data_IF_180249581090
#
_entry.id   IF_180249581090
#
_cell.length_a   1.000
_cell.length_b   1.000
_cell.length_c   1.000
_cell.angle_alpha   90.00
_cell.angle_beta   90.00
_cell.angle_gamma   90.00
#
_symmetry.space_group_name_H-M   'P 1'
#
loop_
_entity.id
_entity.type
_entity.pdbx_description
1 polymer ?
#
# COMPACT_ATOMS: atom_id res chain seq x y z
N UNK A 1 5.12 -5.95 17.71
CA UNK A 1 4.32 -6.92 17.01
C UNK A 1 4.29 -7.01 15.42
N UNK A 2 4.63 -7.88 15.09
CA UNK A 2 4.32 -7.79 13.60
C UNK A 2 3.83 -8.47 12.83
N UNK A 3 2.44 -8.17 12.42
CA UNK A 3 1.15 -9.16 11.68
C UNK A 3 1.51 -9.64 10.50
N UNK A 4 1.15 -11.02 10.54
CA UNK A 4 1.69 -11.84 9.71
C UNK A 4 0.17 -12.15 8.43
N UNK A 5 0.33 -11.30 7.05
CA UNK A 5 -0.85 -11.46 7.06
C UNK A 5 -1.04 -12.01 5.57
N UNK A 6 -1.74 -12.77 5.00
CA UNK A 6 -2.06 -13.39 3.79
C UNK A 6 -2.36 -12.64 3.12
N UNK A 7 -2.55 -12.77 1.61
CA UNK A 7 -3.68 -11.89 0.32
C UNK A 7 -3.52 -13.59 -0.59
N UNK A 8 -4.89 -13.16 -0.91
CA UNK A 8 -5.34 -15.15 -1.89
C UNK A 8 -5.90 -14.05 -2.50
N UNK A 9 -6.11 -14.88 -3.86
CA UNK A 9 -7.41 -14.54 -4.88
C UNK A 9 -8.90 -15.22 -4.43
N UNK A 10 -9.74 -15.13 -4.50
CA UNK A 10 -11.59 -15.67 -4.04
C UNK A 10 -12.25 -15.35 -4.99
N UNK A 11 -13.54 -15.92 -5.00
CA UNK A 11 -14.72 -15.70 -5.98
C UNK A 11 -15.09 -14.62 -6.25
N UNK A 12 -14.46 -13.44 -5.24
CA UNK A 12 -15.23 -12.20 -5.15
C UNK A 12 -13.87 -11.14 -5.71
N UNK A 13 -12.59 -11.88 -5.73
CA UNK A 13 -11.40 -11.13 -6.03
C UNK A 13 -10.34 -11.19 -5.24
N UNK A 14 -9.86 -9.65 -5.21
CA UNK A 14 -8.56 -10.49 -3.84
C UNK A 14 -9.07 -10.00 -2.32
N UNK A 15 -8.72 -10.75 -1.49
CA UNK A 15 -9.07 -10.70 0.12
C UNK A 15 -7.59 -10.79 0.81
N UNK A 16 -7.21 -10.08 1.58
CA UNK A 16 -6.60 -10.14 2.65
C UNK A 16 -6.93 -10.89 3.84
N UNK A 17 -6.09 -11.49 4.86
CA UNK A 17 -6.71 -11.89 6.37
C UNK A 17 -5.63 -12.14 6.95
N UNK A 18 -5.37 -11.35 8.32
CA UNK A 18 -4.44 -11.31 9.25
C UNK A 18 -4.54 -12.86 9.88
N UNK A 19 -3.66 -13.56 9.84
CA UNK A 19 -3.22 -14.88 10.86
C UNK A 19 -3.02 -14.64 12.07
N UNK A 20 -1.52 -13.69 11.93
CA UNK A 20 -0.91 -13.64 14.09
C UNK A 20 -0.39 -12.07 13.93
N UNK A 21 0.09 -11.82 15.00
CA UNK A 21 0.43 -10.63 15.26
C UNK A 21 1.45 -11.83 16.28
N UNK A 22 2.96 -11.31 15.56
CA UNK A 22 4.38 -12.01 16.40
C UNK A 22 4.75 -10.76 17.16
N UNK A 23 4.83 -11.24 18.75
CA UNK A 23 5.67 -10.67 19.93
C UNK A 23 7.12 -11.26 19.16
N UNK A 24 8.28 -10.29 18.80
CA UNK A 24 9.76 -10.43 19.45
C UNK A 24 10.46 -9.83 19.78
N UNK A 25 11.20 -10.42 20.73
CA UNK A 25 12.77 -9.44 21.10
C UNK A 25 13.84 -9.12 20.54
N UNK A 26 13.94 -10.31 19.11
CA UNK A 26 14.83 -9.90 18.46
C UNK A 26 14.88 -9.70 16.86
N UNK A 27 14.69 -8.93 15.68
CA UNK A 27 14.08 -8.75 15.09
C UNK A 27 15.39 -9.62 13.85
N UNK A 28 16.03 -10.87 14.22
CA UNK A 28 16.76 -11.76 13.49
C UNK A 28 15.71 -12.19 11.94
N UNK A 29 17.27 -12.38 10.85
CA UNK A 29 16.22 -13.32 10.01
C UNK A 29 15.63 -14.32 10.25
N UNK A 30 16.82 -15.56 11.16
CA UNK A 30 15.94 -16.87 11.24
C UNK A 30 14.75 -16.88 12.14
N UNK A 31 14.64 -15.93 12.81
CA UNK A 31 13.36 -15.59 14.51
C UNK A 31 12.46 -15.38 13.27
N UNK A 32 12.20 -14.46 12.31
CA UNK A 32 11.42 -13.89 11.63
C UNK A 32 11.51 -15.10 10.46
N UNK A 33 12.05 -16.08 10.26
CA UNK A 33 11.82 -17.24 9.40
C UNK A 33 10.81 -18.17 9.85
N UNK A 34 11.44 -18.90 11.31
CA UNK A 34 10.89 -19.60 11.95
C UNK A 34 9.61 -19.15 12.37
N UNK A 35 9.11 -18.12 12.68
CA UNK A 35 8.15 -17.50 13.25
C UNK A 35 6.80 -17.75 11.99
N UNK A 36 7.26 -17.00 11.42
CA UNK A 36 6.04 -16.89 9.61
C UNK A 36 5.86 -18.51 9.44
N UNK A 37 6.98 -19.20 9.40
CA UNK A 37 7.11 -20.85 9.45
C UNK A 37 6.05 -21.44 9.99
N UNK A 38 5.89 -21.41 11.11
CA UNK A 38 5.03 -21.60 12.27
C UNK A 38 3.75 -21.10 12.31
N UNK A 39 3.80 -20.15 11.76
CA UNK A 39 2.18 -19.30 11.70
C UNK A 39 1.52 -20.06 10.57
N UNK A 40 2.12 -19.76 9.24
CA UNK A 40 1.57 -20.69 7.73
C UNK A 40 1.06 -21.83 8.57
N UNK A 41 2.55 -22.95 9.42
CA UNK A 41 1.85 -24.72 9.70
C UNK A 41 0.96 -24.57 10.45
N UNK A 42 1.00 -23.73 11.45
CA UNK A 42 -0.23 -23.66 12.73
C UNK A 42 -2.22 -23.33 11.74
N UNK A 43 -1.72 -22.58 11.08
CA UNK A 43 -3.25 -22.09 10.05
C UNK A 43 -3.24 -23.59 8.81
N UNK A 44 -2.80 -24.19 8.96
CA UNK A 44 -3.06 -25.77 7.90
C UNK A 44 -2.44 -25.23 6.60
N UNK A 45 -1.47 -24.10 6.52
CA UNK A 45 -1.42 -23.53 5.25
C UNK A 45 0.02 -24.34 4.70
N UNK A 46 -0.09 -24.73 3.84
CA UNK A 46 1.37 -25.40 3.03
C UNK A 46 2.08 -24.55 2.51
N UNK A 47 3.50 -24.69 2.46
CA UNK A 47 4.64 -24.11 2.18
C UNK A 47 4.83 -23.73 0.92
N UNK A 48 4.37 -25.06 0.10
CA UNK A 48 4.63 -25.55 -1.33
C UNK A 48 3.13 -24.64 -2.46
N UNK A 49 2.40 -23.61 -1.29
CA UNK A 49 1.30 -22.73 -2.22
C UNK A 49 1.59 -21.76 -2.11
N UNK A 50 2.79 -20.77 -1.23
CA UNK A 50 3.38 -19.77 -1.10
C UNK A 50 4.01 -19.09 -2.38
N UNK A 51 3.28 -18.62 -2.98
CA UNK A 51 3.62 -17.69 -4.37
C UNK A 51 4.89 -16.60 -4.17
N UNK A 52 4.64 -15.72 -3.19
CA UNK A 52 5.33 -14.70 -2.87
C UNK A 52 5.51 -14.01 -1.55
N UNK A 53 6.87 -14.00 -1.03
CA UNK A 53 6.70 -12.89 0.33
C UNK A 53 6.77 -11.28 0.07
N UNK A 54 5.89 -10.56 0.80
CA UNK A 54 5.64 -9.62 0.76
C UNK A 54 6.32 -8.28 1.79
N UNK A 55 7.25 -7.63 2.20
CA UNK A 55 7.80 -6.88 3.26
C UNK A 55 7.93 -5.84 3.00
N UNK A 56 8.33 -4.99 4.03
CA UNK A 56 9.91 -3.75 3.21
C UNK A 56 10.96 -4.44 2.90
N UNK A 57 11.47 -3.65 2.09
CA UNK A 57 12.93 -3.68 1.58
C UNK A 57 14.41 -3.74 2.34
N UNK A 58 13.94 -3.81 3.61
CA UNK A 58 15.26 -4.07 4.61
C UNK A 58 16.08 -5.28 4.49
N UNK A 59 17.44 -5.28 5.03
CA UNK A 59 18.56 -6.13 4.61
C UNK A 59 18.06 -7.53 5.66
N UNK A 60 17.32 -7.54 6.75
CA UNK A 60 16.92 -8.30 7.21
C UNK A 60 15.43 -9.41 6.27
N UNK A 61 14.95 -8.01 5.72
CA UNK A 61 13.89 -8.92 5.18
C UNK A 61 14.13 -9.42 3.79
N UNK A 62 14.87 -8.91 2.76
CA UNK A 62 15.08 -9.28 1.27
C UNK A 62 16.36 -9.34 0.72
N UNK A 63 17.42 -9.24 1.96
CA UNK A 63 18.91 -8.99 1.33
C UNK A 63 19.38 -10.25 0.67
N UNK A 64 20.40 -10.34 0.25
CA UNK A 64 20.73 -11.40 -0.63
C UNK A 64 21.76 -12.79 -0.26
N UNK A 65 22.05 -12.45 0.38
CA UNK A 65 22.88 -13.78 1.69
C UNK A 65 22.16 -14.28 2.40
N UNK A 66 21.55 -13.73 3.48
CA UNK A 66 20.84 -14.30 4.55
C UNK A 66 20.08 -12.70 5.38
N UNK A 67 18.30 -13.59 4.94
CA UNK A 67 17.61 -12.49 4.94
C UNK A 67 16.45 -13.83 4.74
N UNK A 68 14.93 -13.45 5.69
CA UNK A 68 14.52 -14.09 5.77
C UNK A 68 13.43 -14.58 4.03
N UNK A 69 13.37 -13.79 2.89
CA UNK A 69 12.96 -14.10 1.72
C UNK A 69 14.47 -15.15 1.41
N UNK A 70 15.33 -14.76 1.67
CA UNK A 70 16.84 -15.81 1.14
C UNK A 70 16.55 -17.31 1.95
N UNK A 71 16.22 -16.90 3.31
CA UNK A 71 16.10 -18.71 3.78
C UNK A 71 14.36 -18.97 3.01
N UNK A 72 13.37 -18.66 2.92
CA UNK A 72 12.62 -19.30 2.10
C UNK A 72 12.89 -19.81 0.91
N UNK A 73 13.65 -19.15 0.12
CA UNK A 73 13.85 -19.51 -1.01
C UNK A 73 14.85 -20.50 -1.70
N UNK A 74 15.25 -20.91 -0.17
CA UNK A 74 16.06 -21.95 -0.38
C UNK A 74 15.06 -23.18 0.02
N UNK A 75 14.13 -22.59 0.73
CA UNK A 75 12.98 -23.94 0.84
C UNK A 75 11.81 -24.28 -0.04
N UNK A 76 11.77 -23.31 -1.16
CA UNK A 76 11.04 -23.28 -2.31
C UNK A 76 11.65 -22.29 -3.38
N UNK A 77 12.38 -23.19 -4.34
CA UNK A 77 13.01 -22.68 -5.21
C UNK A 77 11.55 -22.24 -6.61
N UNK A 78 11.68 -20.80 -6.46
CA UNK A 78 10.63 -20.20 -7.41
C UNK A 78 10.03 -19.51 -6.58
N UNK A 79 9.86 -19.48 -5.39
CA UNK A 79 9.07 -18.26 -4.68
C UNK A 79 9.14 -16.63 -5.13
N UNK A 80 8.67 -16.06 -5.39
CA UNK A 80 8.59 -14.88 -5.69
C UNK A 80 8.86 -13.05 -4.97
N UNK A 81 10.30 -12.77 -4.63
CA UNK A 81 10.67 -11.67 -4.33
C UNK A 81 9.25 -10.11 -4.10
N UNK A 82 8.34 -10.20 -3.47
CA UNK A 82 7.82 -9.05 -3.15
C UNK A 82 7.94 -8.12 -2.66
N UNK A 83 8.20 -7.07 -3.28
CA UNK A 83 9.33 -6.07 -3.46
C UNK A 83 7.84 -5.06 -3.10
N UNK A 84 8.32 -3.87 -2.30
CA UNK A 84 7.04 -3.13 -1.96
C UNK A 84 7.78 -1.85 -2.47
N UNK A 85 7.09 -1.48 -3.60
CA UNK A 85 7.44 -0.89 -4.22
C UNK A 85 7.13 0.97 -3.89
N UNK A 86 6.42 1.10 -2.95
CA UNK A 86 6.22 2.06 -1.75
C UNK A 86 7.07 2.37 -1.55
N UNK A 87 8.21 1.60 -0.67
CA UNK A 87 9.31 1.10 -0.35
C UNK A 87 10.65 1.82 -1.12
N UNK A 88 10.28 1.30 -2.17
CA UNK A 88 11.41 1.65 -3.52
C UNK A 88 10.96 3.38 -4.05
N UNK A 89 9.75 3.46 -4.09
CA UNK A 89 9.54 5.11 -4.38
C UNK A 89 10.05 6.22 -3.36
N UNK A 90 9.24 5.18 -2.10
CA UNK A 90 10.05 6.76 -0.84
C UNK A 90 11.63 7.12 -0.98
N UNK A 91 12.21 5.61 -1.01
CA UNK A 91 13.49 5.53 -1.14
C UNK A 91 14.18 6.17 -2.12
N UNK A 92 13.70 6.11 -3.47
CA UNK A 92 14.65 6.83 -4.64
C UNK A 92 14.35 8.46 -4.07
N UNK A 93 13.17 9.02 -3.90
CA UNK A 93 13.24 10.21 -3.46
C UNK A 93 14.37 10.83 -2.49
N UNK A 94 14.20 9.74 -1.60
CA UNK A 94 15.37 10.18 -0.20
C UNK A 94 16.51 10.34 -0.89
N UNK A 95 16.72 9.50 -1.60
CA UNK A 95 18.51 9.33 -2.52
C UNK A 95 18.28 10.73 -3.83
N UNK A 96 16.75 11.31 -4.56
CA UNK A 96 17.12 11.97 -5.28
C UNK A 96 17.18 13.22 -4.27
N UNK A 97 17.12 13.13 -3.01
CA UNK A 97 17.32 14.38 -2.13
C UNK A 97 18.34 14.94 -2.05
N UNK A 98 19.48 14.10 -1.84
CA UNK A 98 20.34 14.43 -1.47
C UNK A 98 21.53 15.32 -2.45
N UNK A 99 20.76 15.22 -3.79
CA UNK A 99 21.67 16.06 -5.05
C UNK A 99 20.87 17.63 -5.12
N UNK A 100 19.64 17.74 -4.05
CA UNK A 100 19.58 18.65 -3.98
C UNK A 100 20.29 20.06 -3.43
N UNK A 101 20.29 21.20 -3.76
CA UNK A 101 21.21 22.46 -3.32
C UNK A 101 20.55 22.68 -1.74
N UNK A 102 19.36 22.88 -1.12
CA UNK A 102 19.17 22.48 -0.28
C UNK A 102 18.25 21.75 0.56
N UNK A 103 18.27 21.20 1.80
CA UNK A 103 17.43 20.14 2.18
C UNK A 103 16.33 20.41 2.89
N UNK A 104 15.31 20.19 2.07
CA UNK A 104 13.93 20.28 2.45
C UNK A 104 13.11 19.90 3.25
N UNK A 105 14.01 18.52 3.48
CA UNK A 105 13.37 17.43 4.68
C UNK A 105 14.05 18.03 6.18
N UNK A 106 15.07 18.79 6.08
CA UNK A 106 15.42 19.02 7.00
C UNK A 106 15.06 20.29 7.60
N UNK A 107 14.06 21.03 6.63
CA UNK A 107 13.58 22.44 7.44
C UNK A 107 12.31 21.84 7.82
N UNK A 108 11.28 21.08 6.84
CA UNK A 108 10.37 20.66 7.45
C UNK A 108 10.21 20.11 8.53
N UNK A 109 11.59 18.68 8.77
CA UNK A 109 11.38 18.26 10.54
C UNK A 109 11.85 19.56 11.64
N UNK A 110 12.93 20.62 11.19
CA UNK A 110 12.72 21.41 11.98
C UNK A 110 11.42 22.46 12.44
N UNK A 111 10.66 22.63 11.30
CA UNK A 111 9.57 23.30 11.24
C UNK A 111 8.42 22.46 12.20
N UNK A 112 8.36 21.12 11.86
CA UNK A 112 7.92 20.63 12.67
C UNK A 112 8.27 20.41 14.18
N UNK A 113 8.95 20.25 14.26
CA UNK A 113 9.84 19.89 15.62
C UNK A 113 10.12 21.28 16.64
N UNK A 114 9.54 22.37 16.09
CA UNK A 114 9.48 23.21 16.60
C UNK A 114 7.82 23.80 17.21
N UNK A 115 6.66 23.34 16.49
CA UNK A 115 5.41 23.97 16.37
C UNK A 115 5.20 22.57 17.45
N UNK A 116 5.63 21.08 17.46
CA UNK A 116 4.88 19.65 18.18
C UNK A 116 5.11 19.86 19.40
N UNK A 117 6.55 20.59 19.80
CA UNK A 117 7.21 20.63 21.13
C UNK A 117 6.51 21.42 21.97
N UNK A 118 5.67 22.32 21.68
CA UNK A 118 5.05 23.36 22.63
C UNK A 118 3.86 23.07 22.40
N UNK A 119 2.69 23.11 23.70
CA UNK A 119 1.11 23.08 23.45
C UNK A 119 0.24 24.38 23.35
N UNK A 120 1.33 25.48 23.27
CA UNK A 120 0.91 26.76 23.06
C UNK A 120 1.38 26.61 21.94
N UNK A 121 2.59 26.63 21.39
CA UNK A 121 2.80 27.00 19.45
C UNK A 121 1.74 26.24 18.63
N UNK A 122 1.88 24.85 19.33
CA UNK A 122 0.76 24.09 18.48
C UNK A 122 -1.08 24.52 18.69
N UNK A 123 -1.07 24.88 19.18
CA UNK A 123 -2.84 25.94 19.21
C UNK A 123 -1.91 27.01 18.56
N UNK A 124 -1.65 27.91 18.39
CA UNK A 124 -1.12 29.11 17.76
C UNK A 124 -0.86 28.40 15.84
N UNK A 125 -0.99 27.43 15.59
CA UNK A 125 -0.62 26.41 14.26
C UNK A 125 -2.16 25.79 14.19
N UNK A 126 -2.73 25.59 14.96
CA UNK A 126 -3.66 24.53 14.84
C UNK A 126 -4.63 24.62 13.88
N UNK A 127 -5.11 25.68 13.83
CA UNK A 127 -5.85 26.42 13.09
C UNK A 127 -5.45 26.20 11.09
N UNK A 128 -4.04 26.05 11.14
CA UNK A 128 -3.02 26.06 10.10
C UNK A 128 -2.25 24.75 9.65
N UNK A 129 -1.44 23.69 10.96
CA UNK A 129 -1.22 22.47 11.34
C UNK A 129 -2.07 21.39 11.44
N UNK A 130 -2.28 20.59 10.26
CA UNK A 130 -3.07 18.95 10.46
C UNK A 130 -1.05 18.19 10.99
N UNK A 131 -1.12 18.29 11.82
CA UNK A 131 0.49 17.37 11.80
C UNK A 131 0.32 15.99 11.33
N UNK A 132 1.11 16.11 10.28
CA UNK A 132 0.92 14.87 9.48
C UNK A 132 2.22 14.19 10.01
N UNK A 133 1.89 12.76 9.83
CA UNK A 133 3.25 11.72 10.64
C UNK A 133 4.65 11.84 9.20
N UNK A 134 5.68 12.20 9.78
CA UNK A 134 6.82 12.35 8.59
C UNK A 134 7.21 11.12 8.23
N UNK A 135 6.53 10.90 7.44
CA UNK A 135 7.34 9.50 5.86
C UNK A 135 7.45 10.43 4.80
N UNK A 136 7.93 10.23 3.90
CA UNK A 136 8.37 10.70 2.43
C UNK A 136 7.09 11.00 1.52
N UNK A 137 6.09 10.24 2.14
CA UNK A 137 4.54 10.78 1.25
C UNK A 137 3.43 11.76 2.48
N UNK A 138 3.93 11.94 3.26
CA UNK A 138 3.23 13.10 3.86
C UNK A 138 4.08 14.26 3.21
N UNK A 139 5.35 13.94 3.25
CA UNK A 139 6.30 15.02 2.86
C UNK A 139 5.91 15.99 2.05
N UNK A 140 5.23 15.24 0.34
CA UNK A 140 4.79 16.43 -0.06
C UNK A 140 3.61 17.00 -0.14
N UNK A 141 2.69 16.40 0.88
CA UNK A 141 1.67 17.03 1.30
C UNK A 141 2.22 18.12 2.25
N UNK A 142 3.32 17.70 3.08
CA UNK A 142 4.04 18.94 4.32
C UNK A 142 4.54 19.78 3.34
N UNK A 143 5.38 19.95 1.92
CA UNK A 143 5.42 20.76 1.23
C UNK A 143 3.89 21.50 0.30
N UNK A 144 3.14 21.13 -0.37
CA UNK A 144 1.90 21.41 -0.76
C UNK A 144 1.19 22.46 0.41
N UNK A 145 1.09 21.90 1.86
CA UNK A 145 1.07 22.47 2.99
C UNK A 145 1.75 24.01 3.26
N UNK A 146 3.01 23.42 3.12
CA UNK A 146 4.02 24.57 3.66
C UNK A 146 4.14 25.55 2.58
N UNK A 147 3.81 25.82 1.72
CA UNK A 147 3.27 26.68 -0.30
C UNK A 147 2.33 27.17 0.83
N UNK A 148 1.29 26.24 0.88
CA UNK A 148 -0.05 27.80 1.12
C UNK A 148 -0.01 28.23 2.49
N UNK A 149 1.10 28.12 3.56
CA UNK A 149 1.15 28.57 4.53
C UNK A 149 2.59 29.60 4.55
N UNK A 150 3.12 29.64 3.66
CA UNK A 150 4.77 30.10 3.12
C UNK A 150 5.04 31.17 4.10
N UNK A 151 3.95 32.71 3.29
CA UNK A 151 4.08 33.56 3.72
C UNK A 151 3.67 34.04 5.76
N UNK A 152 3.07 32.59 6.13
CA UNK A 152 2.58 33.01 7.44
C UNK A 152 3.94 32.23 8.38
N UNK A 153 4.33 30.86 7.96
CA UNK A 153 5.68 30.58 8.69
C UNK A 153 6.77 31.37 7.97
N UNK A 154 7.25 32.07 7.47
CA UNK A 154 8.57 33.01 6.93
C UNK A 154 8.47 34.18 8.07
N UNK A 155 7.17 34.73 8.10
CA UNK A 155 6.93 35.70 8.98
C UNK A 155 7.07 35.34 10.26
N UNK A 156 6.83 33.97 10.74
CA UNK A 156 6.43 33.91 12.14
C UNK A 156 8.41 33.54 12.51
N UNK A 157 9.33 32.58 11.57
CA UNK A 157 10.54 32.17 12.32
C UNK A 157 11.14 33.29 11.96
N UNK A 158 11.24 34.49 10.74
CA UNK A 158 11.67 35.75 10.61
C UNK A 158 12.00 36.92 11.93
N UNK A 159 10.21 36.61 12.63
CA UNK A 159 10.23 37.53 13.64
C UNK A 159 10.59 36.89 15.39
N UNK A 160 11.14 35.74 15.15
CA UNK A 160 11.66 35.32 16.46
C UNK A 160 13.01 35.48 16.53
N UNK A 161 13.22 35.96 18.23
CA UNK A 161 14.69 36.17 18.64
C UNK A 161 15.56 35.41 17.89
N UNK A 162 16.79 36.13 17.56
CA UNK A 162 18.02 35.41 16.30
C UNK A 162 18.32 34.46 16.87
N UNK A 163 18.43 34.35 18.64
CA UNK A 163 18.83 32.76 19.09
C UNK A 163 17.66 31.36 19.39
N UNK A 164 16.51 31.96 19.18
CA UNK A 164 15.39 31.02 18.82
C UNK A 164 14.98 30.28 17.19
N UNK A 165 15.68 30.94 16.86
CA UNK A 165 15.53 30.24 15.07
C UNK A 165 16.17 29.40 14.94
N UNK A 166 16.10 28.03 14.61
CA UNK A 166 17.57 27.21 13.73
C UNK A 166 17.81 28.11 12.66
N UNK A 167 19.30 27.94 12.52
CA UNK A 167 19.83 28.41 11.60
C UNK A 167 19.56 28.17 10.16
N UNK A 168 19.25 26.55 9.61
CA UNK A 168 18.74 26.05 8.68
C UNK A 168 17.05 27.08 8.25
N UNK A 169 16.89 26.90 8.72
CA UNK A 169 15.25 27.80 8.95
C UNK A 169 15.54 29.47 8.95
N UNK A 170 16.38 29.82 9.16
CA UNK A 170 17.02 31.59 8.60
C UNK A 170 17.26 31.16 7.14
N UNK A 171 18.21 30.43 7.23
CA UNK A 171 18.53 29.75 6.01
C UNK A 171 17.84 29.96 4.89
N UNK A 172 16.93 29.32 5.10
CA UNK A 172 15.45 28.66 4.08
C UNK A 172 14.62 30.13 4.01
N UNK A 173 14.45 31.13 4.82
CA UNK A 173 13.67 32.34 4.94
C UNK A 173 14.35 33.31 4.63
N UNK A 174 15.48 33.45 4.42
CA UNK A 174 15.84 34.78 4.34
C UNK A 174 16.66 35.44 2.81
N UNK A 175 16.21 36.44 2.55
CA UNK A 175 15.82 37.29 1.24
C UNK A 175 17.47 36.85 0.16
N UNK A 176 19.17 36.28 0.56
CA UNK A 176 19.49 35.99 -0.14
C UNK A 176 19.37 34.81 -1.41
N UNK A 177 20.52 34.47 -2.19
CA UNK A 177 20.18 33.49 -3.14
C UNK A 177 19.96 32.09 -2.40
N UNK A 178 20.35 31.99 -1.49
CA UNK A 178 19.53 30.42 -0.88
C UNK A 178 17.92 30.89 -0.29
N UNK A 179 17.23 31.87 -0.92
CA UNK A 179 16.00 32.35 -0.45
C UNK A 179 15.15 31.77 -1.76
N UNK A 180 16.17 32.03 -3.23
CA UNK A 180 15.67 31.53 -4.08
C UNK A 180 15.53 29.93 -4.36
N UNK A 181 16.64 29.31 -3.71
CA UNK A 181 16.77 28.14 -4.48
C UNK A 181 15.46 27.41 -3.35
N UNK A 182 16.10 27.71 -2.04
CA UNK A 182 14.98 27.37 -1.17
C UNK A 182 13.56 26.82 -1.98
N UNK A 183 13.35 28.34 -2.39
CA UNK A 183 11.48 28.42 -2.77
C UNK A 183 11.43 27.58 -4.18
N UNK A 184 12.33 27.95 -5.29
CA UNK A 184 12.28 27.00 -6.17
C UNK A 184 12.52 25.37 -6.48
N UNK A 185 13.15 24.91 -4.97
CA UNK A 185 12.99 23.37 -4.52
C UNK A 185 12.20 22.72 -3.79
N UNK A 186 11.00 23.86 -3.28
CA UNK A 186 9.91 23.79 -2.92
C UNK A 186 9.14 23.40 -4.23
N UNK A 187 8.74 24.25 -4.96
CA UNK A 187 7.99 24.14 -6.08
C UNK A 187 8.08 23.15 -6.88
N UNK A 188 9.64 22.93 -7.34
CA UNK A 188 10.01 21.89 -7.80
C UNK A 188 9.55 20.32 -7.57
N UNK A 189 9.42 20.35 -6.34
CA UNK A 189 9.22 19.06 -5.12
C UNK A 189 7.72 18.70 -5.15
N UNK A 190 7.20 19.67 -4.98
CA UNK A 190 5.86 20.28 -5.61
C UNK A 190 4.82 19.74 -6.93
N UNK A 191 5.76 19.87 -7.66
CA UNK A 191 5.18 18.82 -8.79
C UNK A 191 6.00 17.51 -9.69
N UNK A 192 6.33 16.95 -8.39
CA UNK A 192 6.62 15.30 -8.59
C UNK A 192 5.02 14.65 -8.18
N UNK A 193 4.17 15.04 -8.87
CA UNK A 193 2.93 14.77 -8.78
C UNK A 193 2.67 13.02 -8.92
N UNK A 194 3.42 12.56 -10.51
CA UNK A 194 3.48 11.59 -10.99
C UNK A 194 3.77 10.17 -9.66
N UNK A 195 5.25 11.02 -9.12
CA UNK A 195 5.76 9.76 -8.75
C UNK A 195 4.36 9.71 -7.15
N UNK A 196 3.81 10.85 -6.88
CA UNK A 196 2.81 10.84 -5.36
C UNK A 196 1.58 9.60 -5.99
N UNK A 197 1.18 10.32 -7.19
CA UNK A 197 -0.02 9.34 -7.92
C UNK A 197 0.25 7.58 -8.49
N UNK A 198 1.28 7.69 -8.68
CA UNK A 198 2.24 6.27 -8.74
C UNK A 198 2.02 5.31 -7.24
N UNK A 199 2.49 6.48 -6.38
CA UNK A 199 2.35 5.88 -4.97
C UNK A 199 1.19 5.49 -4.59
N UNK A 200 0.38 6.61 -4.41
CA UNK A 200 -1.35 5.98 -3.91
C UNK A 200 -1.79 5.33 -5.07
N UNK A 201 -1.39 4.70 -5.60
CA UNK A 201 -1.91 3.53 -6.75
C UNK A 201 -1.55 2.02 -5.85
N UNK A 202 -0.17 2.12 -5.65
CA UNK A 202 0.69 1.16 -4.92
C UNK A 202 0.12 0.95 -3.64
N UNK A 203 -0.60 1.93 -2.91
CA UNK A 203 -1.10 1.81 -1.68
C UNK A 203 -2.66 1.42 -1.12
N UNK A 204 -3.57 1.18 -2.74
CA UNK A 204 -4.61 0.37 -2.65
C UNK A 204 -4.43 -0.73 -2.21
N UNK A 205 -5.47 -1.39 -1.53
CA UNK A 205 -5.74 -2.55 -0.54
C UNK A 205 -5.64 -3.98 -1.68
N UNK A 206 -6.07 -3.32 -2.92
CA UNK A 206 -5.85 -4.38 -4.06
C UNK A 206 -5.20 -4.42 -5.13
N UNK A 207 -4.19 -3.36 -4.97
CA UNK A 207 -2.92 -3.24 -5.72
C UNK A 207 -2.04 -4.29 -5.85
N UNK A 208 -2.26 -5.23 -6.74
CA UNK A 208 -1.30 -6.46 -6.22
C UNK A 208 -0.11 -6.49 -7.41
N UNK A 209 1.10 -7.53 -7.42
CA UNK A 209 1.69 -7.70 -8.82
C UNK A 209 1.42 -7.21 -10.40
N UNK A 210 -0.04 -7.56 -10.45
CA UNK A 210 -0.17 -7.49 -12.13
C UNK A 210 -0.24 -5.93 -12.09
N UNK A 211 -0.52 -4.80 -11.11
CA UNK A 211 -0.65 -3.35 -11.60
C UNK A 211 0.61 -2.99 -11.78
N UNK A 212 1.64 -3.79 -11.41
CA UNK A 212 3.33 -2.92 -11.16
C UNK A 212 3.84 -2.13 -12.14
N UNK A 213 3.55 -3.21 -13.09
CA UNK A 213 4.29 -2.90 -15.01
C UNK A 213 3.50 -1.48 -15.34
N UNK A 214 2.26 -1.44 -15.56
CA UNK A 214 1.51 -0.11 -15.85
C UNK A 214 2.12 1.17 -15.13
N UNK A 215 2.08 1.02 -13.18
CA UNK A 215 2.01 1.70 -12.61
C UNK A 215 3.54 2.75 -12.49
N UNK A 216 4.91 1.85 -12.92
CA UNK A 216 6.28 1.79 -12.77
C UNK A 216 6.67 2.38 -14.45
N UNK A 217 5.90 1.76 -15.22
CA UNK A 217 6.60 2.18 -16.74
C UNK A 217 5.68 3.89 -17.03
N UNK A 218 4.49 3.83 -16.42
CA UNK A 218 3.74 5.50 -16.49
C UNK A 218 4.16 6.62 -16.16
N UNK A 219 4.90 5.78 -14.77
CA UNK A 219 5.98 6.93 -14.22
C UNK A 219 6.91 6.96 -14.45
N UNK A 220 7.69 6.18 -15.43
CA UNK A 220 9.09 6.15 -15.64
C UNK A 220 8.95 7.02 -17.50
N UNK A 221 8.15 7.13 -17.98
CA UNK A 221 7.49 7.60 -18.97
C UNK A 221 7.15 9.37 -18.66
N UNK A 222 6.75 9.59 -17.49
CA UNK A 222 6.26 11.00 -17.07
C UNK A 222 7.62 11.86 -16.90
N UNK A 223 7.37 12.78 -18.13
CA UNK A 223 7.93 14.05 -18.01
C UNK A 223 8.30 14.85 -16.83
N UNK A 224 9.30 14.23 -15.63
CA UNK A 224 9.35 14.56 -15.09
C UNK A 224 10.07 16.29 -14.33
N UNK A 225 10.70 16.51 -15.28
CA UNK A 225 11.75 17.28 -15.91
C UNK A 225 10.88 18.92 -16.26
N UNK A 226 9.78 18.55 -17.24
CA UNK A 226 9.00 19.43 -18.49
C UNK A 226 8.29 21.03 -17.88
N UNK A 227 8.20 20.75 -16.68
CA UNK A 227 7.20 21.65 -16.16
C UNK A 227 7.93 22.65 -14.87
N UNK A 228 9.31 22.73 -14.93
CA UNK A 228 9.99 23.66 -13.65
C UNK A 228 10.32 24.70 -14.85
N UNK A 229 9.70 26.00 -14.11
CA UNK A 229 10.16 27.22 -15.38
C UNK A 229 11.24 28.03 -14.46
N UNK A 230 12.66 27.36 -15.06
CA UNK A 230 13.86 27.66 -15.06
C UNK A 230 14.39 28.32 -15.89
N UNK A 231 14.17 29.79 -16.06
CA UNK A 231 14.73 31.14 -16.11
C UNK A 231 16.04 31.05 -15.62
N UNK A 232 16.98 30.70 -14.37
CA UNK A 232 17.54 31.99 -13.68
C UNK A 232 18.94 31.10 -12.86
N UNK A 233 18.72 30.28 -12.84
CA UNK A 233 20.56 29.48 -12.22
C UNK A 233 20.70 27.73 -12.94
N UNK A 234 22.04 27.75 -13.70
CA UNK A 234 22.47 26.85 -13.99
C UNK A 234 22.93 25.49 -13.00
N UNK A 235 23.28 25.88 -12.03
CA UNK A 235 23.14 25.30 -10.99
C UNK A 235 22.00 24.48 -10.31
N UNK A 236 20.80 25.07 -10.32
CA UNK A 236 19.20 24.49 -9.94
C UNK A 236 18.87 23.78 -11.15
N UNK A 237 19.07 23.58 -12.14
CA UNK A 237 18.85 22.71 -13.43
C UNK A 237 19.59 21.78 -13.11
N UNK A 238 21.13 21.89 -12.97
CA UNK A 238 21.77 20.91 -12.80
C UNK A 238 21.94 20.27 -11.95
N UNK A 239 21.00 20.56 -10.33
CA UNK A 239 20.59 19.56 -9.28
C UNK A 239 19.39 18.85 -9.57
N UNK A 240 18.14 19.80 -10.12
CA UNK A 240 16.97 18.58 -10.85
C UNK A 240 17.44 17.76 -11.74
N UNK A 241 18.10 17.84 -12.31
CA UNK A 241 18.10 16.88 -13.46
C UNK A 241 19.42 15.47 -12.39
N UNK A 242 20.03 15.81 -12.10
CA UNK A 242 20.62 14.99 -11.09
C UNK A 242 19.84 14.13 -9.83
N UNK A 243 18.57 14.84 -9.08
CA UNK A 243 17.45 14.57 -8.55
C UNK A 243 16.85 13.52 -9.59
N UNK A 244 16.06 13.83 -10.38
CA UNK A 244 15.03 12.77 -11.41
C UNK A 244 15.92 11.68 -12.06
N UNK A 245 17.64 11.80 -11.89
CA UNK A 245 18.29 10.94 -12.61
C UNK A 245 18.15 9.78 -11.57
N UNK A 246 18.89 10.49 -10.37
CA UNK A 246 19.05 9.46 -8.91
C UNK A 246 17.88 8.83 -8.88
N UNK A 247 16.31 9.17 -8.94
CA UNK A 247 14.97 8.99 -8.23
C UNK A 247 14.42 7.52 -9.61
N UNK A 248 15.00 8.06 -11.18
CA UNK A 248 15.12 6.68 -11.89
C UNK A 248 16.01 6.01 -11.36
N UNK A 249 17.06 5.87 -11.37
CA UNK A 249 17.98 5.00 -11.26
C UNK A 249 18.25 3.94 -10.43
N UNK A 250 17.56 4.40 -8.90
CA UNK A 250 16.86 4.04 -8.13
C UNK A 250 15.40 2.97 -8.27
N UNK A 251 14.78 3.23 -9.55
CA UNK A 251 13.73 2.70 -9.18
C UNK A 251 13.42 1.46 -10.19
N UNK A 252 14.53 1.68 -11.20
CA UNK A 252 14.99 1.11 -12.45
C UNK A 252 16.01 -0.27 -11.36
N UNK A 253 16.64 -0.03 -10.74
CA UNK A 253 17.39 -1.08 -9.90
C UNK A 253 16.80 -2.12 -9.38
N UNK A 254 15.38 -1.55 -8.79
CA UNK A 254 14.54 -2.94 -8.33
C UNK A 254 13.45 -3.17 -9.21
N UNK A 255 13.21 -2.44 -10.34
CA UNK A 255 12.12 -3.03 -11.24
C UNK A 255 12.63 -3.74 -11.87
N UNK A 256 14.27 -3.73 -12.79
CA UNK A 256 14.96 -4.60 -14.14
C UNK A 256 14.71 -5.96 -13.83
N UNK A 257 15.29 -6.43 -12.63
CA UNK A 257 15.12 -7.71 -12.13
C UNK A 257 13.41 -8.30 -12.58
N UNK A 258 12.82 -7.72 -12.29
CA UNK A 258 11.31 -8.06 -12.15
C UNK A 258 10.25 -7.65 -13.22
N UNK A 259 11.01 -7.04 -14.15
CA UNK A 259 10.52 -6.41 -15.17
C UNK A 259 10.04 -7.44 -16.28
N UNK A 260 10.30 -8.24 -16.41
CA UNK A 260 9.59 -9.77 -17.22
C UNK A 260 8.48 -10.03 -16.65
N UNK A 261 8.35 -10.91 -15.63
CA UNK A 261 7.67 -11.00 -14.66
C UNK A 261 6.62 -9.94 -15.04
N UNK A 262 6.73 -8.68 -14.50
CA UNK A 262 5.54 -7.68 -14.14
C UNK A 262 4.64 -7.38 -15.63
N UNK A 263 5.32 -7.52 -16.41
CA UNK A 263 5.10 -7.41 -17.86
C UNK A 263 4.45 -8.27 -18.32
N UNK A 264 4.83 -10.15 -18.08
CA UNK A 264 4.01 -10.66 -18.40
C UNK A 264 2.45 -10.89 -17.47
N UNK A 265 2.58 -10.56 -16.48
CA UNK A 265 1.30 -10.46 -15.36
C UNK A 265 0.61 -9.24 -15.75
N UNK A 266 1.18 -8.30 -16.32
CA UNK A 266 -0.14 -7.10 -16.26
C UNK A 266 -1.21 -7.33 -17.46
N UNK A 267 -1.50 -7.89 -18.41
CA UNK A 267 -2.40 -8.57 -18.42
C UNK A 267 -3.68 -8.51 -18.07
N UNK A 268 -3.53 -9.17 -16.48
CA UNK A 268 -4.55 -9.30 -15.37
C UNK A 268 -4.98 -7.97 -15.02
N UNK A 269 -4.10 -7.01 -14.94
CA UNK A 269 -4.29 -5.64 -15.03
C UNK A 269 -5.67 -4.63 -15.51
N UNK A 270 -6.09 -5.89 -16.74
CA UNK A 270 -6.91 -4.97 -17.45
C UNK A 270 -8.65 -5.04 -17.13
N UNK A 271 -9.24 -3.58 -17.31
CA UNK A 271 -10.36 -3.17 -16.79
C UNK A 271 -11.39 -2.93 -17.98
N UNK A 272 -10.99 -3.83 -19.29
CA UNK A 272 -11.98 -3.60 -20.07
C UNK A 272 -11.87 -4.75 -20.62
N UNK A 273 -13.11 -5.96 -20.55
CA UNK A 273 -12.90 -7.22 -21.11
C UNK A 273 -12.47 -7.18 -22.67
N UNK A 274 -12.81 -6.58 -23.28
CA UNK A 274 -12.58 -6.22 -24.90
C UNK A 274 -10.68 -6.15 -25.24
N UNK A 275 -10.22 -5.42 -24.45
CA UNK A 275 -8.97 -5.15 -24.05
C UNK A 275 -8.26 -6.45 -23.73
N UNK A 276 -8.53 -7.62 -22.95
CA UNK A 276 -8.04 -8.80 -22.90
C UNK A 276 -7.05 -9.16 -23.98
N UNK A 277 -5.75 -8.93 -24.28
CA UNK A 277 -5.32 -10.14 -24.96
C UNK A 277 -4.96 -11.57 -24.71
N UNK A 278 -5.92 -11.94 -24.68
CA UNK A 278 -5.66 -13.82 -24.58
C UNK A 278 -3.98 -14.42 -24.92
N UNK A 279 -3.67 -14.13 -25.84
CA UNK A 279 -2.18 -14.94 -26.49
C UNK A 279 -1.63 -14.25 -25.22
N UNK A 280 -1.76 -13.10 -24.70
CA UNK A 280 -0.67 -12.60 -23.70
C UNK A 280 -0.91 -13.11 -22.23
N UNK A 281 -2.37 -13.91 -21.83
CA UNK A 281 -2.51 -14.32 -21.17
C UNK A 281 -1.88 -15.67 -20.95
N UNK A 282 -1.43 -16.50 -22.11
CA UNK A 282 -1.35 -18.05 -22.57
C UNK A 282 0.68 -17.47 -22.72
N UNK A 283 0.81 -16.31 -22.87
CA UNK A 283 2.34 -16.30 -22.96
C UNK A 283 2.84 -16.19 -20.95
N UNK A 284 2.17 -15.62 -20.29
CA UNK A 284 1.99 -15.03 -18.89
C UNK A 284 1.97 -16.68 -18.33
N UNK A 285 1.14 -18.13 -18.80
CA UNK A 285 1.02 -19.28 -18.42
C UNK A 285 2.52 -20.14 -18.45
N UNK A 286 3.05 -19.92 -19.72
CA UNK A 286 4.17 -20.19 -20.28
C UNK A 286 5.38 -19.63 -19.27
N UNK A 287 5.52 -18.44 -19.21
CA UNK A 287 6.23 -17.96 -18.02
C UNK A 287 6.55 -18.37 -16.97
N UNK A 288 5.13 -18.74 -16.14
CA UNK A 288 5.26 -18.71 -14.70
C UNK A 288 5.40 -20.28 -14.38
N UNK A 289 4.87 -21.42 -15.43
CA UNK A 289 5.44 -22.97 -15.82
C UNK A 289 6.63 -22.59 -15.95
N UNK A 290 7.41 -21.78 -16.69
CA UNK A 290 8.81 -21.93 -16.52
C UNK A 290 9.57 -21.37 -15.24
N UNK A 291 9.05 -20.59 -14.56
CA UNK A 291 9.48 -20.08 -13.65
C UNK A 291 9.57 -20.92 -12.03
N UNK A 292 8.45 -21.80 -12.23
CA UNK A 292 8.18 -22.45 -10.91
C UNK A 292 8.46 -24.05 -11.02
N UNK A 293 9.41 -24.62 -10.65
CA UNK A 293 10.10 -25.80 -10.55
C UNK A 293 8.57 -26.90 -10.41
N UNK A 294 8.24 -27.60 -10.91
CA UNK A 294 6.68 -28.55 -10.64
C UNK A 294 5.52 -28.04 -10.79
N UNK A 295 5.38 -27.19 -11.92
CA UNK A 295 4.12 -26.77 -12.46
C UNK A 295 3.56 -27.86 -14.02
N UNK A 296 3.96 -28.82 -14.21
CA UNK A 296 3.64 -29.65 -15.42
C UNK A 296 2.46 -30.39 -15.18
N UNK A 297 2.31 -30.62 -14.07
CA UNK A 297 1.38 -31.36 -13.56
C UNK A 297 -0.20 -30.02 -12.95
N UNK A 298 0.53 -29.13 -12.93
CA UNK A 298 -0.48 -28.38 -12.37
C UNK A 298 -1.69 -27.74 -13.20
N UNK A 299 -0.93 -27.31 -14.43
CA UNK A 299 -1.38 -26.01 -15.58
C UNK A 299 -1.51 -26.68 -16.51
N UNK A 300 -1.90 -28.18 -16.65
CA UNK A 300 -2.29 -28.40 -18.07
C UNK A 300 -3.73 -28.46 -18.49
N UNK A 301 -3.25 -28.32 -19.93
CA UNK A 301 -4.63 -27.49 -20.80
C UNK A 301 -4.79 -26.09 -20.77
N UNK A 302 -3.78 -25.54 -19.88
CA UNK A 302 -4.40 -23.56 -20.07
C UNK A 302 -4.78 -23.37 -21.29
N UNK A 303 -4.04 -23.40 -22.16
CA UNK A 303 -4.36 -22.86 -23.87
C UNK A 303 -5.63 -23.30 -24.85
N UNK A 304 -6.20 -24.62 -24.22
CA UNK A 304 -7.48 -25.20 -24.48
C UNK A 304 -8.82 -24.49 -23.69
N UNK A 305 -8.31 -24.29 -22.30
CA UNK A 305 -9.22 -24.34 -20.94
C UNK A 305 -9.36 -22.42 -21.69
N UNK A 306 -8.24 -21.14 -21.89
CA UNK A 306 -8.51 -20.20 -22.57
C UNK A 306 -9.03 -20.17 -23.63
N UNK A 307 -8.80 -20.70 -24.17
CA UNK A 307 -8.95 -20.96 -25.90
C UNK A 307 -10.71 -21.00 -25.84
N UNK A 308 -11.39 -22.34 -25.33
CA UNK A 308 -12.81 -22.54 -24.73
C UNK A 308 -13.61 -21.61 -23.67
N UNK A 309 -12.81 -20.95 -23.08
CA UNK A 309 -13.45 -19.55 -22.16
C UNK A 309 -13.64 -18.71 -23.01
N UNK A 310 -12.68 -18.36 -23.98
CA UNK A 310 -12.83 -17.34 -24.91
C UNK A 310 -14.56 -17.09 -26.25
N UNK A 311 -14.14 -18.53 -26.73
CA UNK A 311 -15.40 -18.82 -27.41
C UNK A 311 -16.66 -18.97 -26.61
N UNK A 312 -16.74 -19.30 -25.59
CA UNK A 312 -17.64 -19.06 -24.23
C UNK A 312 -18.45 -17.86 -24.04
N UNK A 313 -17.18 -16.71 -24.46
CA UNK A 313 -17.99 -15.32 -23.83
C UNK A 313 -17.43 -14.06 -24.62
N UNK A 314 -17.48 -14.75 -25.88
CA UNK A 314 -17.30 -13.71 -27.18
C UNK A 314 -18.52 -13.16 -27.27
N UNK A 315 -20.01 -13.28 -26.90
CA UNK A 315 -21.40 -13.14 -26.81
C UNK A 315 -22.00 -12.61 -25.94
N UNK A 316 -21.05 -12.75 -24.90
CA UNK A 316 -21.39 -11.57 -23.59
C UNK A 316 -21.44 -10.04 -23.74
N UNK A 317 -20.68 -9.56 -24.74
CA UNK A 317 -20.41 -8.19 -24.72
C UNK A 317 -21.54 -6.82 -24.75
N UNK A 318 -22.48 -7.55 -24.70
CA UNK A 318 -23.59 -6.63 -24.63
C UNK A 318 -23.91 -6.66 -23.42
N UNK A 319 -23.10 -5.46 -22.46
CA UNK A 319 -22.98 -5.46 -20.70
C UNK A 319 -23.89 -3.98 -20.91
N UNK A 320 -25.10 -4.52 -20.61
CA UNK A 320 -26.05 -3.51 -20.45
C UNK A 320 -26.24 -3.29 -18.80
N UNK A 321 -25.77 -2.17 -18.58
CA UNK A 321 -25.34 -1.67 -16.93
C UNK A 321 -26.53 -1.46 -15.94
N UNK A 322 -28.05 -2.82 -15.84
CA UNK A 322 -29.21 -2.74 -15.37
C UNK A 322 -29.89 -4.05 -15.40
N UNK A 323 -28.39 -4.95 -14.34
CA UNK A 323 -29.44 -6.12 -13.58
C UNK A 323 -28.29 -6.77 -12.71
N UNK A 324 -27.59 -5.76 -11.71
CA UNK A 324 -27.32 -7.54 -10.68
C UNK A 324 -27.71 -6.31 -9.32
N UNK A 325 -28.86 -7.06 -8.87
CA UNK A 325 -29.03 -6.69 -7.06
C UNK A 325 -28.39 -8.02 -6.26
N UNK A 326 -27.16 -7.24 -6.28
CA UNK A 326 -26.30 -7.71 -5.26
C UNK A 326 -24.89 -7.03 -5.28
N UNK A 327 -25.36 -6.75 -3.39
CA UNK A 327 -24.51 -5.53 -3.24
C UNK A 327 -23.20 -5.01 -3.59
N UNK A 328 -23.13 -4.13 -4.53
CA UNK A 328 -21.56 -3.70 -5.10
C UNK A 328 -21.57 -2.17 -4.50
N UNK A 329 -20.73 -2.23 -3.42
CA UNK A 329 -20.23 -1.32 -2.83
C UNK A 329 -19.67 -0.08 -4.01
N UNK A 330 -20.73 1.25 -4.34
CA UNK A 330 -20.15 2.02 -5.31
C UNK A 330 -18.66 2.73 -4.65
N UNK A 331 -17.47 2.75 -5.81
CA UNK A 331 -16.66 3.38 -5.48
C UNK A 331 -16.77 4.77 -5.60
N UNK A 332 -17.22 5.72 -4.23
CA UNK A 332 -17.07 6.75 -4.18
C UNK A 332 -15.42 6.59 -2.89
N UNK A 333 -14.83 6.56 -3.34
CA UNK A 333 -13.48 6.53 -2.33
C UNK A 333 -12.55 7.27 -2.81
N UNK A 334 -12.94 8.82 -2.67
CA UNK A 334 -12.47 9.97 -2.37
C UNK A 334 -12.85 10.42 -1.11
N UNK A 335 -13.37 10.26 0.12
CA UNK A 335 -13.32 10.58 1.68
C UNK A 335 -13.54 9.20 2.24
N UNK A 336 -11.91 9.21 2.67
CA UNK A 336 -11.83 8.61 4.17
C UNK A 336 -12.06 10.21 4.90
N UNK A 337 -13.18 10.25 5.31
CA UNK A 337 -13.60 11.39 6.30
C UNK A 337 -13.21 10.60 7.65
N UNK A 338 -12.15 11.06 8.47
CA UNK A 338 -12.47 10.30 9.80
C UNK A 338 -13.90 10.47 10.62
N UNK A 339 -14.73 9.70 10.57
CA UNK A 339 -15.91 9.50 11.42
C UNK A 339 -15.07 9.28 12.70
N UNK A 340 -15.00 10.13 13.65
CA UNK A 340 -14.86 10.58 14.97
C UNK A 340 -15.99 11.06 15.01
N UNK A 341 -17.59 10.34 15.37
CA UNK A 341 -18.63 11.09 15.59
C UNK A 341 -18.39 12.14 17.22
N UNK A 342 -18.54 13.49 16.49
CA UNK A 342 -18.86 14.20 17.73
C UNK A 342 -20.23 15.08 17.57
N UNK A 343 -20.93 14.88 18.87
CA UNK A 343 -22.64 15.28 18.30
C UNK A 343 -22.91 16.59 18.20
N UNK A 344 -23.68 17.40 17.53
CA UNK A 344 -24.56 18.33 18.00
C UNK A 344 -23.92 19.58 17.09
N UNK A 345 -25.38 20.02 16.67
CA UNK A 345 -26.40 21.68 16.45
C UNK A 345 -26.22 22.07 14.70
N UNK A 346 -27.23 21.91 14.16
CA UNK A 346 -28.30 22.70 13.63
C UNK A 346 -28.25 23.19 12.23
N UNK A 347 -29.17 22.89 11.09
CA UNK A 347 -30.01 23.59 10.35
C UNK A 347 -29.20 24.97 9.40
N UNK A 348 -29.05 24.78 8.70
CA UNK A 348 -30.41 25.72 7.31
C UNK A 348 -29.46 25.08 5.46
N UNK A 349 -30.55 24.91 4.56
CA UNK A 349 -30.56 24.68 3.32
C UNK A 349 -29.96 25.89 2.49
N UNK A 350 -30.25 25.67 1.22
CA UNK A 350 -29.56 25.00 -0.02
C UNK A 350 -29.33 25.78 -1.19
N UNK A 351 -28.34 24.76 -2.01
CA UNK A 351 -28.47 25.47 -3.64
C UNK A 351 -27.21 25.49 -4.62
N UNK A 352 -27.30 25.20 -5.61
CA UNK A 352 -26.60 25.53 -7.02
C UNK A 352 -25.75 24.32 -7.18
N UNK A 353 -26.13 23.96 -8.50
CA UNK A 353 -25.98 23.27 -9.54
C UNK A 353 -25.03 22.21 -9.85
N UNK A 354 -25.33 20.72 -9.89
CA UNK A 354 -24.43 19.52 -10.43
C UNK A 354 -24.41 20.01 -11.80
N UNK A 355 -23.07 19.93 -12.03
CA UNK A 355 -22.51 19.28 -13.71
C UNK A 355 -22.45 17.80 -13.61
N UNK A 356 -23.50 17.37 -14.59
CA UNK A 356 -23.35 15.70 -14.68
C UNK A 356 -22.13 14.97 -15.64
N UNK A 357 -21.12 14.77 -14.81
CA UNK A 357 -20.04 14.09 -15.14
C UNK A 357 -20.40 12.73 -15.26
N UNK A 358 -20.38 12.18 -16.86
CA UNK A 358 -20.76 10.99 -16.97
C UNK A 358 -19.31 10.15 -16.64
N UNK A 359 -19.65 9.44 -15.61
CA UNK A 359 -18.77 8.08 -14.92
C UNK A 359 -18.86 6.74 -15.97
N UNK A 360 -17.70 6.88 -16.56
CA UNK A 360 -17.48 5.42 -16.93
C UNK A 360 -16.89 4.09 -15.98
N UNK A 361 -17.74 3.43 -15.29
CA UNK A 361 -17.92 2.76 -14.51
C UNK A 361 -16.73 1.55 -14.47
N UNK A 362 -14.99 2.34 -14.66
CA UNK A 362 -14.72 0.63 -14.86
C UNK A 362 -14.41 -0.19 -13.34
N UNK A 363 -14.76 -1.31 -13.95
CA UNK A 363 -14.71 -2.66 -12.96
C UNK A 363 -12.99 -2.50 -12.40
N UNK A 364 -12.66 -2.91 -11.33
CA UNK A 364 -11.97 -3.30 -10.64
C UNK A 364 -11.03 -4.80 -11.61
N UNK A 365 -9.88 -4.59 -11.57
CA UNK A 365 -9.07 -5.96 -12.33
C UNK A 365 -9.39 -7.37 -11.90
N UNK A 366 -9.17 -7.06 -10.48
CA UNK A 366 -9.54 -8.41 -9.83
C UNK A 366 -11.23 -8.48 -9.62
N UNK A 367 -12.04 -7.68 -9.66
CA UNK A 367 -13.24 -7.69 -9.63
C UNK A 367 -13.76 -8.33 -10.77
N UNK A 368 -13.43 -8.13 -12.25
CA UNK A 368 -13.45 -8.52 -13.25
C UNK A 368 -12.98 -9.85 -13.81
N UNK A 369 -11.72 -10.43 -12.93
CA UNK A 369 -11.50 -11.93 -13.22
C UNK A 369 -12.40 -12.69 -12.18
N UNK A 370 -13.08 -12.45 -11.57
CA UNK A 370 -13.91 -13.12 -10.59
C UNK A 370 -14.90 -13.51 -11.21
N UNK A 371 -15.71 -12.64 -11.49
CA UNK A 371 -16.83 -12.57 -12.74
C UNK A 371 -16.63 -13.60 -13.64
N UNK A 372 -15.41 -12.91 -14.31
CA UNK A 372 -15.30 -13.97 -15.92
C UNK A 372 -14.84 -15.24 -15.42
N UNK A 373 -14.81 -15.80 -14.08
CA UNK A 373 -14.30 -17.03 -13.44
C UNK A 373 -15.25 -17.95 -12.72
N UNK A 374 -16.47 -16.86 -12.63
CA UNK A 374 -17.77 -17.48 -12.16
C UNK A 374 -18.65 -18.66 -12.81
N UNK A 375 -19.12 -19.36 -12.34
CA UNK A 375 -19.55 -20.64 -12.98
C UNK A 375 -19.18 -21.54 -14.37
N UNK A 376 -17.84 -21.24 -14.12
CA UNK A 376 -16.38 -21.38 -15.50
C UNK A 376 -15.59 -22.33 -14.99
N UNK A 377 -15.88 -23.76 -16.14
CA UNK A 377 -14.80 -24.56 -15.44
C UNK A 377 -14.07 -24.57 -16.35
N UNK A 378 -12.96 -23.67 -15.96
CA UNK A 378 -11.34 -23.43 -16.14
C UNK A 378 -10.41 -23.93 -14.91
N UNK A 379 -10.42 -24.82 -14.78
CA UNK A 379 -9.57 -25.20 -12.92
C UNK A 379 -8.10 -24.45 -13.53
N UNK A 380 -7.43 -24.69 -14.82
CA UNK A 380 -5.66 -24.40 -14.58
C UNK A 380 -5.51 -23.01 -14.73
N UNK A 381 -6.74 -22.11 -15.98
CA UNK A 381 -6.63 -20.58 -15.61
C UNK A 381 -7.05 -20.30 -14.32
N UNK A 382 -8.00 -20.60 -13.30
CA UNK A 382 -8.38 -20.06 -11.97
C UNK A 382 -7.09 -20.47 -11.29
N UNK A 383 -5.95 -21.49 -11.84
CA UNK A 383 -4.86 -21.32 -10.65
C UNK A 383 -4.34 -20.45 -11.14
N UNK A 384 -3.91 -20.05 -12.31
CA UNK A 384 -2.94 -18.38 -12.55
C UNK A 384 -3.34 -17.86 -12.15
N UNK A 385 -4.94 -17.44 -12.28
CA UNK A 385 -5.65 -15.90 -12.10
C UNK A 385 -5.13 -16.25 -10.34
N UNK A 386 -5.09 -17.04 -9.49
CA UNK A 386 -4.83 -16.80 -8.01
C UNK A 386 -3.50 -17.22 -8.26
N UNK A 387 -2.59 -17.62 -8.76
CA UNK A 387 -1.06 -17.35 -8.61
C UNK A 387 -0.83 -15.56 -8.69
N UNK A 388 -1.10 -15.03 -9.58
CA UNK A 388 -0.48 -13.85 -10.37
C UNK A 388 -1.64 -12.65 -9.30
N UNK A 389 -2.32 -12.64 -8.88
CA UNK A 389 -3.32 -11.96 -7.88
C UNK A 389 -2.73 -12.18 -6.50
N UNK A 390 -1.91 -13.48 -6.36
CA UNK A 390 -1.25 -13.57 -4.80
C UNK A 390 -0.52 -12.56 -4.76
N UNK A 391 0.63 -12.60 -5.63
CA UNK A 391 2.17 -11.49 -5.96
C UNK A 391 1.61 -9.96 -5.39
N UNK A 392 1.85 -9.69 -4.25
CA UNK A 392 1.65 -8.22 -3.45
C UNK A 392 2.67 -7.38 -4.13
N UNK A 393 1.87 -5.69 -4.69
CA UNK A 393 2.61 -4.77 -4.88
C UNK A 393 3.25 -4.06 -3.88
N UNK A 394 2.47 -4.31 -2.62
CA UNK A 394 3.03 -3.31 -1.62
C UNK A 394 3.16 -3.71 -0.19
N UNK A 395 3.51 -3.08 1.06
CA UNK A 395 3.53 -3.84 1.99
C UNK A 395 2.00 -3.03 2.35
N UNK A 396 1.38 -2.25 2.17
CA UNK A 396 0.69 -1.33 2.23
C UNK A 396 -0.58 -1.71 3.26
N UNK A 397 -0.89 -3.06 2.85
CA UNK A 397 -2.41 -3.24 3.70
C UNK A 397 -2.15 -3.90 5.06
N UNK A 398 -0.47 -4.20 5.37
CA UNK A 398 0.13 -4.28 6.40
C UNK A 398 0.43 -2.96 7.52
N UNK A 399 0.96 -2.04 6.89
CA UNK A 399 0.85 -0.18 7.45
C UNK A 399 0.13 0.32 7.18
N UNK A 400 -1.11 -0.40 7.26
CA UNK A 400 -3.13 -0.12 7.13
C UNK A 400 -3.24 -0.41 8.88
N UNK A 401 -3.01 -2.15 8.97
CA UNK A 401 -2.74 -2.92 10.24
C UNK A 401 -1.60 -2.08 11.59
N UNK A 402 -1.30 -1.81 10.99
CA UNK A 402 -0.42 -1.04 11.78
C UNK A 402 -0.98 0.09 12.04
N UNK A 403 -1.24 1.03 11.49
CA UNK A 403 -2.23 2.64 11.86
C UNK A 403 -3.34 1.99 12.39
N UNK A 404 -3.99 1.32 11.98
CA UNK A 404 -5.37 0.94 13.31
C UNK A 404 -4.74 0.28 14.29
N UNK A 405 -3.92 -0.60 14.39
CA UNK A 405 -3.38 -0.63 15.99
C UNK A 405 -2.79 0.35 16.65
N UNK A 406 -2.05 1.49 15.93
CA UNK A 406 -1.39 2.39 16.66
C UNK A 406 -2.37 3.48 17.29
N UNK A 407 -4.00 3.77 16.48
CA UNK A 407 -4.99 4.20 16.82
C UNK A 407 -6.09 3.82 18.48
N UNK A 408 -5.53 2.11 18.26
CA UNK A 408 -6.51 1.31 18.99
C UNK A 408 -5.49 1.41 20.76
N UNK A 409 -4.40 1.69 20.09
CA UNK A 409 -3.56 1.73 21.04
C UNK A 409 -3.06 3.05 22.55
N UNK A 410 -3.10 4.05 20.96
CA UNK A 410 -2.48 5.24 21.91
C UNK A 410 -3.82 6.52 21.54
N UNK A 411 -4.23 6.44 21.20
CA UNK A 411 -5.37 7.51 21.14
C UNK A 411 -7.04 7.56 21.63
N UNK A 412 -7.47 5.62 21.98
CA UNK A 412 -8.49 5.81 22.89
C UNK A 412 -8.57 4.72 23.98
N UNK A 413 -7.76 3.93 24.06
CA UNK A 413 -7.58 2.67 25.29
C UNK A 413 -6.27 3.03 25.67
N UNK A 414 -6.14 3.32 26.69
CA UNK A 414 -4.98 2.93 28.07
C UNK A 414 -4.91 1.48 28.35
N UNK A 415 -4.04 0.55 27.92
CA UNK A 415 -3.80 -0.25 28.81
C UNK A 415 -4.67 -1.69 28.11
N UNK A 416 -5.06 -1.36 27.11
CA UNK A 416 -5.64 -3.15 26.70
C UNK A 416 -4.22 -4.49 26.16
N UNK A 417 -3.99 -5.26 26.70
CA UNK A 417 -3.56 -6.27 26.60
C UNK A 417 -3.15 -6.23 24.75
N UNK A 418 -1.66 -7.15 24.95
CA UNK A 418 -1.50 -7.05 22.81
C UNK A 418 -2.48 -8.03 22.58
N UNK A 419 -2.73 -9.62 23.31
CA UNK A 419 -3.51 -10.18 22.82
C UNK A 419 -4.84 -9.67 22.50
N UNK A 420 -5.60 -8.68 23.13
CA UNK A 420 -6.68 -8.38 23.30
C UNK A 420 -6.55 -7.89 21.75
N UNK A 421 -6.13 -6.89 21.82
CA UNK A 421 -5.83 -5.66 20.51
C UNK A 421 -5.88 -6.66 18.90
N UNK A 422 -4.83 -7.73 19.12
CA UNK A 422 -4.50 -8.48 18.12
C UNK A 422 -5.94 -9.60 17.70
N UNK A 423 -6.97 -9.50 18.62
CA UNK A 423 -7.93 -10.04 18.27
C UNK A 423 -8.69 -9.60 17.63
N UNK A 424 -8.85 -8.19 18.26
CA UNK A 424 -10.23 -6.80 17.56
C UNK A 424 -9.61 -6.91 16.42
N UNK A 425 -8.53 -6.74 16.32
CA UNK A 425 -7.99 -6.62 15.07
C UNK A 425 -8.21 -7.88 14.07
N UNK A 426 -8.00 -8.83 14.18
CA UNK A 426 -8.16 -9.81 13.59
C UNK A 426 -10.09 -10.28 13.29
N UNK A 427 -10.78 -10.12 13.76
CA UNK A 427 -12.27 -10.05 13.94
C UNK A 427 -12.33 -8.48 12.88
N UNK A 428 -11.91 -7.54 13.06
CA UNK A 428 -12.53 -6.49 12.38
C UNK A 428 -11.72 -6.47 10.71
N UNK A 429 -10.42 -6.86 10.92
CA UNK A 429 -9.92 -7.14 9.32
C UNK A 429 -10.32 -8.50 9.04
N UNK A 430 -10.78 -9.63 8.91
CA UNK A 430 -10.82 -10.58 8.50
C UNK A 430 -12.76 -10.84 8.45
N UNK A 431 -13.52 -9.80 8.74
CA UNK A 431 -14.63 -10.06 8.47
C UNK A 431 -15.45 -8.91 8.15
N UNK A 432 -16.37 -9.05 7.26
CA UNK A 432 -16.90 -7.74 6.21
C UNK A 432 -18.47 -7.78 7.17
N UNK A 433 -18.59 -8.71 7.87
CA UNK A 433 -20.26 -8.79 8.82
C UNK A 433 -20.15 -7.47 9.36
N UNK A 434 -21.65 -6.85 9.33
CA UNK A 434 -21.86 -5.70 10.35
C UNK A 434 -21.88 -6.92 11.65
N UNK A 435 -22.25 -6.03 12.83
CA UNK A 435 -22.12 -5.99 13.98
C UNK A 435 -23.73 -7.23 14.12
N UNK A 436 -24.71 -7.23 13.50
CA UNK A 436 -25.67 -7.85 13.56
C UNK A 436 -25.56 -9.46 12.69
N UNK A 437 -25.17 -9.68 11.75
CA UNK A 437 -24.65 -10.69 10.85
C UNK A 437 -23.83 -11.28 11.35
N UNK A 438 -22.66 -10.83 11.86
CA UNK A 438 -22.04 -11.59 13.16
C UNK A 438 -22.65 -11.90 13.96
N UNK A 439 -23.29 -11.29 15.02
CA UNK A 439 -24.11 -11.99 15.82
C UNK A 439 -25.19 -13.48 15.38
N UNK A 440 -25.89 -13.02 13.83
CA UNK A 440 -26.23 -14.25 13.78
C UNK A 440 -25.73 -15.10 13.04
N UNK A 441 -24.29 -14.99 12.74
CA UNK A 441 -23.37 -15.98 12.40
C UNK A 441 -23.10 -16.89 12.96
N UNK A 442 -22.72 -16.27 14.46
CA UNK A 442 -22.06 -16.95 15.80
C UNK A 442 -23.27 -17.97 15.82
N UNK A 443 -24.35 -17.26 16.16
CA UNK A 443 -25.64 -18.55 16.64
C UNK A 443 -25.51 -19.33 15.60
N UNK A 444 -25.12 -19.39 14.51
CA UNK A 444 -25.48 -21.06 13.14
C UNK A 444 -24.03 -21.38 13.88
N UNK A 445 -22.83 -21.39 14.62
CA UNK A 445 -21.83 -22.21 14.81
C UNK A 445 -22.08 -22.31 16.55
N UNK A 446 -22.56 -23.52 16.77
CA UNK A 446 -22.81 -23.80 18.26
C UNK A 446 -21.55 -24.63 18.30
N UNK A 447 -20.59 -24.75 18.05
CA UNK A 447 -18.96 -25.08 18.42
C UNK A 447 -18.50 -23.86 18.84
N UNK A 448 -18.80 -22.82 18.08
CA UNK A 448 -17.96 -21.80 18.45
C UNK A 448 -18.62 -21.09 19.93
N UNK A 449 -20.24 -20.65 19.72
CA UNK A 449 -20.47 -20.61 20.88
C UNK A 449 -20.42 -21.56 22.22
N UNK A 450 -20.02 -22.89 22.34
CA UNK A 450 -19.92 -23.74 23.06
C UNK A 450 -18.70 -23.62 23.67
N UNK A 451 -17.55 -22.81 22.68
CA UNK A 451 -16.04 -22.49 23.46
C UNK A 451 -15.87 -20.86 24.09
N UNK A 452 -16.87 -19.91 23.24
CA UNK A 452 -17.11 -18.83 24.23
C UNK A 452 -18.10 -19.04 25.55
N UNK A 453 -18.95 -20.12 25.52
CA UNK A 453 -19.52 -20.63 27.23
C UNK A 453 -18.60 -20.84 27.80
N UNK A 454 -17.79 -21.78 27.76
CA UNK A 454 -16.90 -22.85 28.48
C UNK A 454 -15.80 -21.88 29.06
N UNK A 455 -15.32 -21.95 29.96
CA UNK A 455 -14.44 -21.69 30.66
C UNK A 455 -13.15 -22.29 30.10
N UNK A 456 -12.75 -22.93 29.31
CA UNK A 456 -11.64 -23.47 28.29
C UNK A 456 -10.96 -22.49 27.78
N UNK A 457 -12.20 -20.89 27.16
CA UNK A 457 -11.20 -19.68 26.91
C UNK A 457 -10.64 -19.17 27.72
N UNK A 458 -10.27 -19.43 29.14
CA UNK A 458 -9.00 -19.12 29.49
C UNK A 458 -8.02 -19.64 29.84
N UNK A 459 -8.15 -21.17 29.20
CA UNK A 459 -7.03 -22.36 29.58
C UNK A 459 -6.15 -22.27 28.20
N UNK A 460 -6.95 -21.26 26.71
CA UNK A 460 -5.78 -21.01 26.32
C UNK A 460 -5.03 -19.99 26.34
N UNK A 461 -5.13 -19.14 27.01
CA UNK A 461 -4.83 -17.86 27.06
C UNK A 461 -3.45 -18.56 28.09
N UNK A 462 -3.61 -19.24 29.19
CA UNK A 462 -2.45 -19.72 30.12
C UNK A 462 -1.29 -20.58 29.19
N UNK A 463 -1.78 -21.05 27.94
CA UNK A 463 -0.61 -21.94 27.00
C UNK A 463 -0.03 -20.95 26.43
N UNK A 464 -0.97 -19.61 26.06
CA UNK A 464 0.14 -18.18 25.31
C UNK A 464 1.37 -18.16 26.13
N UNK A 465 0.92 -17.83 27.37
CA UNK A 465 2.00 -17.61 28.32
C UNK A 465 3.31 -18.01 28.23
N UNK A 466 3.04 -19.57 28.18
CA UNK A 466 4.32 -20.82 28.26
C UNK A 466 4.68 -20.44 27.32
N UNK A 467 4.77 -20.01 25.94
CA UNK A 467 5.34 -19.82 24.60
C UNK A 467 6.27 -18.96 24.57
N UNK A 468 5.84 -17.54 25.21
CA UNK A 468 6.89 -16.35 25.77
C UNK A 468 7.94 -16.45 26.59
N UNK A 469 8.61 -17.48 27.11
CA UNK A 469 9.08 -17.88 28.07
C UNK A 469 10.61 -18.85 27.35
#
# INVERSE_FOLDING_TARGET
MVPIVVQFFSKTGVKHGILEFIEQMHESADDLFANIKYVLEANELKLNQLVSLGSDNTNVNVGNHHSVFALFEKLLPGLIKGTCYCHVLHNSVKHGNEHLLFDIEAALLKIYSHFCRSSVRSQELTNYFDFIELRWLSLLRSIERLISIHTIVKSYFLNLTNDDCPELLLEFFTSDKSNEFSECTLYFLAKLTEVQNANLLLQRHYTTGVSIYNIITNLLLAELLENCPIRRADDLKKSFRLFVHSVIDYIEKYYNNYKSLCQSISIFDEVHIEQVEWKSAQQCSAFVVNQTIDLDERFDGISKQVESFILSNLGRSNYNGTSVNHETSSCDDCNIQDNLDDSDVSNDEPDVKNKHKKTNKSIRPDHLWAYLLDGEHVPSLRKLVEFVFAIPGSNAFCESVFSHKKYLWHNNRTKMKHDLVGAELKIKINTDLTCTEFYDYLLTKLNILHKIRSSDKYSQIAKMTRIYQ
#
